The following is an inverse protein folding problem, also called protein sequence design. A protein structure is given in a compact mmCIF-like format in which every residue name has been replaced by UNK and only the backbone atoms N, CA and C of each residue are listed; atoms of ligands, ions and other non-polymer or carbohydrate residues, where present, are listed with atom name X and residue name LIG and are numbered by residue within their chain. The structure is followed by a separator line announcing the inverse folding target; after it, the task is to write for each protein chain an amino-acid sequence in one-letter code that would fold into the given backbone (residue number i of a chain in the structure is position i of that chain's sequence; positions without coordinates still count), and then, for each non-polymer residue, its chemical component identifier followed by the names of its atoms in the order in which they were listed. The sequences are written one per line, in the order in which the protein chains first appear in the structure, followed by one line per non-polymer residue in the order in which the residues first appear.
data_IF_284126583321
#
_entry.id   IF_284126583321
#
_cell.length_a   1.000
_cell.length_b   1.000
_cell.length_c   1.000
_cell.angle_alpha   90.00
_cell.angle_beta   90.00
_cell.angle_gamma   90.00
#
_symmetry.space_group_name_H-M   'P 1'
#
loop_
_entity.id
_entity.type
_entity.pdbx_description
1 polymer ?
#
# COMPACT_ATOMS: atom_id res chain seq x y z
N UNK A 1 29.49 52.34 1.36
CA UNK A 1 30.62 51.63 2.34
C UNK A 1 29.68 50.80 2.71
N UNK A 2 29.07 49.38 3.02
CA UNK A 2 29.85 48.23 2.47
C UNK A 2 28.82 47.52 1.61
N UNK A 3 29.21 46.75 1.12
CA UNK A 3 29.54 45.49 -0.02
C UNK A 3 29.39 44.42 1.48
N UNK A 4 28.81 43.53 1.33
CA UNK A 4 28.33 42.20 0.45
C UNK A 4 27.73 41.22 1.19
N UNK A 5 27.48 39.96 0.83
CA UNK A 5 26.98 39.35 0.01
C UNK A 5 25.26 39.11 -0.35
N UNK A 6 25.00 38.69 -1.79
CA UNK A 6 23.86 37.91 -2.44
C UNK A 6 24.29 36.45 -1.93
N UNK A 7 23.61 35.22 -0.71
CA UNK A 7 24.00 34.13 -0.97
C UNK A 7 23.35 33.40 -1.73
N UNK A 8 24.17 32.60 -2.95
CA UNK A 8 23.77 31.34 -3.14
C UNK A 8 22.46 31.02 -4.56
N UNK A 9 23.61 31.16 -5.32
CA UNK A 9 23.27 30.53 -6.53
C UNK A 9 23.66 28.82 -6.33
N UNK A 10 22.17 28.33 -5.72
CA UNK A 10 23.07 27.03 -5.45
C UNK A 10 21.60 25.72 -5.98
N UNK A 11 20.93 26.51 -7.14
CA UNK A 11 19.25 26.07 -7.29
C UNK A 11 19.01 25.49 -8.96
N UNK A 12 19.72 26.08 -9.48
CA UNK A 12 19.55 25.84 -10.70
C UNK A 12 19.20 23.99 -11.64
N UNK A 13 20.62 23.55 -11.25
CA UNK A 13 20.10 22.07 -11.75
C UNK A 13 19.34 21.00 -10.79
N UNK A 14 18.79 21.69 -9.55
CA UNK A 14 18.02 20.73 -8.86
C UNK A 14 16.92 20.99 -9.07
N UNK A 15 16.62 22.52 -9.64
CA UNK A 15 15.32 22.95 -9.94
C UNK A 15 15.05 22.35 -11.34
N UNK A 16 15.80 22.24 -12.36
CA UNK A 16 15.91 21.55 -13.47
C UNK A 16 15.70 20.08 -14.14
N UNK A 17 16.00 19.98 -12.94
CA UNK A 17 15.91 17.84 -12.29
C UNK A 17 14.25 17.52 -11.41
N UNK A 18 14.04 18.91 -11.40
CA UNK A 18 12.38 18.53 -10.68
C UNK A 18 11.18 19.06 -11.83
N UNK A 19 11.72 19.66 -12.36
CA UNK A 19 10.79 20.23 -14.16
C UNK A 19 10.14 18.95 -14.62
N UNK A 20 10.93 17.40 -14.90
CA UNK A 20 10.18 16.77 -15.93
C UNK A 20 9.25 15.79 -14.90
N UNK A 21 10.00 15.42 -13.22
CA UNK A 21 8.95 14.74 -12.26
C UNK A 21 8.04 15.61 -12.00
N UNK A 22 8.05 16.84 -12.04
CA UNK A 22 6.96 17.83 -11.34
C UNK A 22 5.68 17.91 -12.35
N UNK A 23 5.63 17.51 -14.38
CA UNK A 23 5.08 17.34 -15.01
C UNK A 23 4.51 16.25 -15.11
N UNK A 24 4.65 15.22 -15.05
CA UNK A 24 4.90 13.80 -15.20
C UNK A 24 3.37 13.34 -13.81
N UNK A 25 3.95 14.24 -12.86
CA UNK A 25 3.08 14.01 -11.68
C UNK A 25 1.87 14.80 -11.46
N UNK A 26 2.03 15.72 -11.42
CA UNK A 26 0.51 16.66 -12.50
C UNK A 26 -0.11 16.29 -13.67
N UNK A 27 0.04 15.36 -14.48
CA UNK A 27 -0.36 14.81 -15.49
C UNK A 27 -1.06 13.51 -14.91
N UNK A 28 -0.36 12.70 -13.99
CA UNK A 28 -0.77 11.86 -13.63
C UNK A 28 -2.16 11.87 -12.40
N UNK A 29 -1.97 13.35 -11.66
CA UNK A 29 -3.13 13.51 -10.37
C UNK A 29 -4.23 14.13 -11.44
N UNK A 30 -4.21 14.84 -12.46
CA UNK A 30 -4.90 15.28 -13.53
C UNK A 30 -5.63 14.06 -13.97
N UNK A 31 -5.03 13.16 -14.81
CA UNK A 31 -5.81 12.01 -14.81
C UNK A 31 -6.71 10.92 -14.03
N UNK A 32 -5.77 10.70 -13.23
CA UNK A 32 -6.57 9.97 -11.89
C UNK A 32 -7.86 10.58 -11.26
N UNK A 33 -7.66 11.78 -10.71
CA UNK A 33 -8.65 12.90 -9.92
C UNK A 33 -10.18 12.90 -11.33
N UNK A 34 -9.59 12.80 -12.64
CA UNK A 34 -10.51 12.83 -13.42
C UNK A 34 -11.64 11.51 -13.80
N UNK A 35 -10.47 10.48 -14.42
CA UNK A 35 -11.26 9.42 -13.95
C UNK A 35 -12.17 8.66 -13.09
N UNK A 36 -11.61 9.15 -11.73
CA UNK A 36 -12.36 8.76 -10.50
C UNK A 36 -13.47 9.72 -10.24
N UNK A 37 -13.49 10.67 -10.40
CA UNK A 37 -14.93 11.48 -10.41
C UNK A 37 -15.86 10.98 -11.24
N UNK A 38 -15.32 10.72 -13.02
CA UNK A 38 -16.07 9.88 -13.83
C UNK A 38 -16.89 8.44 -13.19
N UNK A 39 -16.05 7.74 -12.54
CA UNK A 39 -16.59 6.45 -11.99
C UNK A 39 -17.46 6.62 -10.98
N UNK A 40 -17.20 7.57 -10.33
CA UNK A 40 -17.82 7.87 -8.79
C UNK A 40 -19.16 8.46 -9.12
N UNK A 41 -19.51 8.96 -10.07
CA UNK A 41 -20.47 9.66 -10.48
C UNK A 41 -21.14 8.79 -11.43
N UNK A 42 -20.37 8.27 -12.42
CA UNK A 42 -21.23 7.18 -13.35
C UNK A 42 -21.90 6.18 -12.49
N UNK A 43 -21.64 5.56 -10.84
CA UNK A 43 -21.66 4.59 -10.51
C UNK A 43 -22.68 5.24 -9.29
N UNK A 44 -22.63 6.40 -9.26
CA UNK A 44 -23.92 6.86 -8.66
C UNK A 44 -25.40 7.21 -9.72
N UNK A 45 -25.09 7.76 -10.68
CA UNK A 45 -25.84 7.68 -11.55
C UNK A 45 -26.37 6.69 -12.15
N UNK A 46 -26.08 5.49 -12.26
CA UNK A 46 -26.48 3.79 -13.01
C UNK A 46 -27.24 3.31 -11.57
N UNK A 47 -26.51 3.55 -10.24
CA UNK A 47 -27.56 2.92 -9.07
C UNK A 47 -28.75 3.25 -8.88
N UNK A 48 -28.64 4.94 -8.80
CA UNK A 48 -30.16 5.94 -8.55
C UNK A 48 -30.89 5.58 -9.90
N UNK A 49 -30.39 5.68 -11.07
CA UNK A 49 -31.24 5.26 -11.98
C UNK A 49 -31.92 3.99 -12.28
N UNK A 50 -31.43 2.90 -11.34
CA UNK A 50 -31.64 1.45 -11.03
C UNK A 50 -32.70 1.87 -10.25
N UNK A 51 -32.62 2.23 -8.84
CA UNK A 51 -33.63 2.54 -7.85
C UNK A 51 -34.72 3.46 -8.25
N UNK A 52 -34.83 4.07 -9.11
CA UNK A 52 -36.01 5.05 -9.79
C UNK A 52 -36.28 4.12 -10.87
N UNK A 53 -35.75 2.94 -11.65
CA UNK A 53 -36.95 2.32 -12.65
C UNK A 53 -37.52 1.22 -11.90
N UNK A 54 -36.80 0.71 -11.17
CA UNK A 54 -37.52 -0.70 -9.75
C UNK A 54 -38.68 0.00 -9.58
N UNK A 55 -38.79 1.30 -8.82
CA UNK A 55 -39.70 1.92 -7.45
C UNK A 55 -40.45 2.70 -8.95
N UNK A 56 -40.71 3.08 -9.39
CA UNK A 56 -41.38 3.99 -10.44
C UNK A 56 -42.05 3.21 -11.62
N UNK A 57 -41.20 2.52 -12.29
CA UNK A 57 -41.41 1.82 -13.69
C UNK A 57 -41.12 0.60 -13.44
N UNK A 58 -41.73 -0.85 -12.47
CA UNK A 58 -41.53 -2.01 -11.59
C UNK A 58 -40.95 -2.82 -12.49
N UNK A 59 -39.37 -2.45 -13.21
CA UNK A 59 -38.69 -3.48 -13.68
C UNK A 59 -36.97 -2.67 -13.13
N UNK A 60 -36.21 -3.56 -13.22
CA UNK A 60 -34.94 -3.34 -12.72
C UNK A 60 -33.68 -3.36 -14.11
N UNK A 61 -33.15 -2.70 -13.86
CA UNK A 61 -32.16 -2.41 -15.69
C UNK A 61 -31.01 -3.22 -14.74
N UNK A 62 -30.70 -4.65 -15.62
CA UNK A 62 -30.04 -5.49 -15.28
C UNK A 62 -28.80 -5.03 -15.97
N UNK A 63 -28.48 -4.18 -16.48
CA UNK A 63 -27.29 -3.66 -17.03
C UNK A 63 -26.48 -2.74 -15.23
N UNK A 64 -27.21 -2.57 -14.94
CA UNK A 64 -27.00 -1.36 -13.83
C UNK A 64 -26.39 -1.82 -12.61
N UNK A 65 -25.99 -3.05 -12.41
CA UNK A 65 -25.99 -4.00 -11.53
C UNK A 65 -23.99 -4.46 -12.32
N UNK A 66 -24.28 -4.91 -13.37
CA UNK A 66 -22.73 -5.49 -14.51
C UNK A 66 -21.70 -4.06 -14.14
N UNK A 67 -22.45 -3.09 -14.72
CA UNK A 67 -21.62 -1.25 -14.84
C UNK A 67 -21.28 -0.65 -13.18
N UNK A 68 -22.09 -0.91 -12.17
CA UNK A 68 -21.95 -0.31 -10.89
C UNK A 68 -20.88 -1.69 -10.28
N UNK A 69 -20.64 -2.64 -10.58
CA UNK A 69 -19.69 -3.79 -10.20
C UNK A 69 -18.37 -3.76 -11.11
N UNK A 70 -18.57 -3.04 -12.20
CA UNK A 70 -17.23 -2.43 -13.25
C UNK A 70 -16.35 -1.50 -12.44
N UNK A 71 -17.34 -0.03 -12.16
CA UNK A 71 -16.97 1.11 -11.69
C UNK A 71 -16.16 1.01 -10.28
N UNK A 72 -17.17 -0.45 -9.49
CA UNK A 72 -16.29 -0.20 -8.16
C UNK A 72 -14.83 -0.97 -8.18
N UNK A 73 -14.66 -1.84 -9.50
CA UNK A 73 -13.20 -2.43 -9.55
C UNK A 73 -12.34 -0.88 -10.24
N UNK A 74 -12.85 0.04 -10.91
CA UNK A 74 -12.28 1.12 -11.62
C UNK A 74 -11.74 1.27 -9.61
N UNK A 75 -13.07 2.34 -9.06
CA UNK A 75 -12.56 3.31 -8.41
C UNK A 75 -11.79 2.52 -7.09
N UNK A 76 -11.46 0.90 -6.87
CA UNK A 76 -10.52 0.27 -5.84
C UNK A 76 -9.38 1.16 -5.83
N UNK A 77 -8.67 0.62 -8.01
CA UNK A 77 -7.25 0.24 -8.20
C UNK A 77 -7.02 1.81 -8.44
N UNK A 78 -7.83 2.40 -9.08
CA UNK A 78 -7.64 4.03 -9.47
C UNK A 78 -7.11 4.86 -7.93
N UNK A 79 -8.27 4.35 -7.01
CA UNK A 79 -7.85 4.97 -6.14
C UNK A 79 -6.88 4.86 -5.51
N UNK A 80 -5.93 3.63 -5.17
CA UNK A 80 -4.58 3.35 -4.61
C UNK A 80 -3.43 4.55 -4.84
N UNK A 81 -3.45 5.25 -6.53
CA UNK A 81 -2.77 6.52 -6.67
C UNK A 81 -2.94 7.58 -5.93
N UNK A 82 -4.24 7.78 -5.77
CA UNK A 82 -4.22 9.25 -4.64
C UNK A 82 -4.67 8.91 -3.18
N UNK A 83 -4.56 7.36 -2.76
CA UNK A 83 -4.40 7.49 -1.70
C UNK A 83 -2.77 7.65 -1.08
N UNK A 84 -1.60 6.66 -1.91
CA UNK A 84 -0.79 7.05 -1.87
C UNK A 84 0.23 8.66 -2.00
N UNK A 85 -0.46 9.18 -2.97
CA UNK A 85 -0.17 10.88 -2.80
C UNK A 85 0.01 10.97 -1.82
N UNK A 86 -1.41 11.33 -1.08
CA UNK A 86 -1.78 12.17 0.14
C UNK A 86 -1.40 11.33 1.26
N UNK A 87 -0.58 10.28 1.25
CA UNK A 87 0.43 9.57 2.45
C UNK A 87 -0.58 8.96 3.36
N UNK A 88 -2.25 8.56 2.75
CA UNK A 88 -2.79 8.19 3.88
C UNK A 88 -3.06 6.75 3.89
N UNK A 89 -1.46 5.88 3.89
CA UNK A 89 -1.23 4.89 4.55
C UNK A 89 -0.95 4.45 5.92
N UNK A 90 -1.20 3.74 6.46
CA UNK A 90 -1.20 3.46 8.28
C UNK A 90 -0.12 3.20 8.34
N UNK A 91 0.97 4.02 8.87
CA UNK A 91 2.29 4.04 8.84
C UNK A 91 2.69 3.63 10.52
N UNK A 92 3.45 2.48 10.65
CA UNK A 92 3.73 2.18 12.02
C UNK A 92 5.04 3.17 12.37
N UNK A 93 4.75 4.33 13.20
CA UNK A 93 5.95 5.23 13.23
C UNK A 93 6.85 4.44 14.35
N UNK A 94 6.81 3.88 15.17
CA UNK A 94 7.39 3.49 16.76
C UNK A 94 8.34 2.74 15.89
N UNK A 95 9.06 2.14 15.19
CA UNK A 95 9.95 1.92 14.62
C UNK A 95 10.97 3.02 14.04
N UNK A 96 10.36 3.83 12.96
CA UNK A 96 10.90 5.03 12.45
C UNK A 96 12.10 6.11 14.10
N UNK A 97 10.53 6.17 14.79
CA UNK A 97 11.19 6.84 16.01
C UNK A 97 11.53 6.86 16.91
N UNK A 98 12.62 5.25 16.90
CA UNK A 98 13.82 4.80 17.16
C UNK A 98 14.84 5.19 16.70
N UNK A 99 15.37 5.55 15.44
CA UNK A 99 16.08 5.64 14.46
C UNK A 99 16.50 6.87 14.96
N UNK A 100 17.77 7.44 14.52
CA UNK A 100 18.44 8.57 14.70
C UNK A 100 18.23 9.17 13.22
N UNK A 101 18.28 10.84 12.75
CA UNK A 101 17.88 11.42 11.62
C UNK A 101 18.25 10.45 10.37
N UNK A 102 19.19 10.21 10.34
CA UNK A 102 20.02 9.22 9.13
C UNK A 102 19.25 8.09 8.71
N UNK A 103 19.26 7.42 9.73
CA UNK A 103 18.16 5.93 9.91
C UNK A 103 16.82 5.64 9.50
N UNK A 104 16.17 7.04 10.16
CA UNK A 104 14.80 7.72 9.57
C UNK A 104 14.57 7.93 8.19
N UNK A 105 15.44 8.57 7.59
CA UNK A 105 15.41 8.51 5.85
C UNK A 105 16.02 7.40 4.84
N UNK A 106 17.54 6.51 5.74
CA UNK A 106 17.29 5.33 5.04
C UNK A 106 16.30 4.19 4.65
N UNK A 107 15.27 4.16 6.17
CA UNK A 107 14.56 3.58 6.12
C UNK A 107 12.92 3.98 5.25
N UNK A 108 12.83 5.13 5.07
CA UNK A 108 12.03 6.03 4.37
C UNK A 108 11.82 5.56 2.68
N UNK A 109 13.61 5.83 2.24
CA UNK A 109 13.62 5.56 1.02
C UNK A 109 13.88 3.87 0.53
N UNK A 110 14.47 3.08 1.38
CA UNK A 110 14.05 1.66 1.20
C UNK A 110 12.54 0.95 0.96
N UNK A 111 11.10 1.70 1.84
CA UNK A 111 10.53 1.23 1.82
C UNK A 111 9.94 1.85 1.24
N UNK A 112 9.65 2.85 0.35
CA UNK A 112 9.09 3.55 -1.06
C UNK A 112 9.57 2.84 -1.71
N UNK A 113 11.08 2.51 -2.22
CA UNK A 113 11.63 1.55 -2.96
C UNK A 113 10.87 0.23 -3.38
N UNK A 114 11.39 -0.66 -1.68
CA UNK A 114 10.28 -1.77 -2.19
C UNK A 114 9.22 -1.62 -2.39
N UNK A 115 8.87 -0.64 -1.71
CA UNK A 115 7.03 -0.82 -1.85
C UNK A 115 6.53 -0.63 -3.65
N UNK A 116 7.79 0.54 -4.02
CA UNK A 116 7.64 0.53 -5.67
C UNK A 116 8.06 -1.00 -6.58
N UNK A 117 8.74 -1.41 -5.83
CA UNK A 117 9.08 -2.56 -6.71
C UNK A 117 7.68 -3.61 -6.89
N UNK A 118 7.74 -3.74 -5.22
CA UNK A 118 6.38 -4.90 -5.02
C UNK A 118 5.48 -4.71 -5.93
N UNK A 119 4.75 -3.46 -5.94
CA UNK A 119 3.61 -3.25 -6.83
C UNK A 119 3.82 -2.80 -8.42
N UNK A 120 5.30 -2.50 -8.78
CA UNK A 120 5.56 -3.06 -10.20
C UNK A 120 5.30 -4.72 -10.54
N UNK A 121 6.22 -5.72 -9.65
CA UNK A 121 5.72 -6.89 -10.01
C UNK A 121 4.61 -7.44 -9.85
N UNK A 122 3.39 -6.59 -9.36
CA UNK A 122 2.46 -7.19 -8.72
C UNK A 122 1.54 -6.85 -10.10
N UNK A 123 1.81 -5.44 -10.64
CA UNK A 123 1.84 -4.89 -12.25
C UNK A 123 1.57 -5.67 -13.10
N UNK A 124 2.99 -6.29 -13.59
CA UNK A 124 3.29 -7.05 -14.20
C UNK A 124 2.38 -8.76 -14.02
N UNK A 125 2.38 -9.27 -13.01
CA UNK A 125 1.88 -10.20 -12.73
C UNK A 125 -0.04 -9.86 -13.36
N UNK A 126 -0.69 -8.61 -12.98
CA UNK A 126 -2.09 -8.63 -13.04
C UNK A 126 -2.37 -8.09 -14.84
N UNK A 127 -1.12 -8.23 -15.51
CA UNK A 127 -1.30 -7.58 -16.82
C UNK A 127 -1.08 -9.60 -17.19
N UNK A 128 -0.39 -9.90 -17.24
CA UNK A 128 -0.23 -11.48 -17.16
C UNK A 128 -1.19 -12.09 -16.87
N UNK A 129 -1.86 -12.09 -15.65
CA UNK A 129 -3.16 -12.50 -15.92
C UNK A 129 -3.97 -12.24 -16.07
N UNK A 130 -4.48 -10.78 -16.86
CA UNK A 130 -5.56 -10.31 -17.29
C UNK A 130 -5.08 -10.82 -19.15
N UNK A 131 -4.15 -11.19 -19.71
CA UNK A 131 -3.96 -11.73 -20.62
C UNK A 131 -4.11 -13.17 -20.59
N UNK A 132 -3.98 -14.02 -20.36
CA UNK A 132 -4.47 -15.18 -19.81
C UNK A 132 -5.82 -15.23 -19.63
N UNK A 133 -7.01 -14.73 -19.26
CA UNK A 133 -7.78 -14.50 -19.22
C UNK A 133 -8.74 -14.21 -20.25
N UNK A 134 -7.85 -13.68 -20.91
CA UNK A 134 -8.38 -13.58 -22.66
C UNK A 134 -8.06 -14.43 -23.39
N UNK A 135 -7.12 -15.13 -23.02
CA UNK A 135 -6.97 -16.17 -24.02
C UNK A 135 -7.54 -17.48 -23.17
N UNK A 136 -8.09 -17.42 -22.47
CA UNK A 136 -8.62 -19.13 -21.28
C UNK A 136 -10.26 -19.29 -22.21
N UNK A 137 -10.22 -20.56 -23.34
CA UNK A 137 -11.45 -21.12 -23.92
C UNK A 137 -11.13 -22.40 -22.99
N UNK A 138 -10.63 -22.86 -21.99
CA UNK A 138 -10.65 -24.16 -21.69
C UNK A 138 -11.28 -24.09 -20.36
N UNK A 139 -12.58 -25.53 -20.57
CA UNK A 139 -13.06 -25.85 -19.14
C UNK A 139 -12.53 -26.61 -18.70
N UNK A 140 -12.55 -26.09 -17.13
CA UNK A 140 -12.74 -26.99 -16.15
C UNK A 140 -13.79 -27.12 -15.62
N UNK A 141 -14.30 -28.90 -14.97
CA UNK A 141 -15.64 -28.94 -14.15
C UNK A 141 -15.72 -28.27 -13.45
N UNK A 142 -16.85 -27.02 -12.71
CA UNK A 142 -17.27 -26.78 -11.84
C UNK A 142 -17.34 -26.96 -10.71
N UNK A 143 -17.97 -28.45 -10.85
CA UNK A 143 -17.59 -29.16 -9.53
C UNK A 143 -17.22 -31.17 -9.82
N UNK A 144 -15.63 -30.97 -9.08
CA UNK A 144 -15.70 -32.93 -8.36
C UNK A 144 -16.85 -33.31 -8.21
N UNK A 145 -17.54 -34.10 -8.13
CA UNK A 145 -18.59 -34.96 -7.52
C UNK A 145 -17.97 -36.15 -7.45
N UNK A 146 -17.87 -36.03 -6.13
CA UNK A 146 -17.17 -37.42 -5.55
C UNK A 146 -17.99 -38.81 -4.93
N UNK A 147 -19.53 -38.43 -5.73
CA UNK A 147 -20.92 -39.06 -4.93
C UNK A 147 -21.51 -39.29 -3.59
N UNK A 148 -20.30 -38.33 -3.16
CA UNK A 148 -20.78 -37.86 -1.52
C UNK A 148 -20.87 -36.41 -0.91
N UNK A 149 -20.14 -35.84 -1.79
CA UNK A 149 -20.06 -34.35 -2.00
C UNK A 149 -19.54 -34.04 -3.04
N UNK A 150 -20.16 -33.08 -3.65
CA UNK A 150 -19.73 -32.38 -4.73
C UNK A 150 -18.43 -31.04 -4.54
N UNK A 151 -17.04 -31.21 -4.50
CA UNK A 151 -16.40 -30.16 -4.49
C UNK A 151 -16.80 -29.16 -5.66
N UNK A 152 -17.08 -27.81 -5.38
CA UNK A 152 -17.11 -26.75 -6.01
C UNK A 152 -15.42 -26.09 -6.15
N UNK A 153 -14.80 -27.07 -6.94
CA UNK A 153 -13.42 -26.57 -7.51
C UNK A 153 -13.56 -25.46 -8.14
N UNK A 154 -14.17 -24.65 -9.04
CA UNK A 154 -14.85 -23.30 -9.51
C UNK A 154 -14.23 -22.63 -8.76
N UNK A 155 -14.27 -22.58 -7.11
CA UNK A 155 -14.64 -21.20 -6.17
C UNK A 155 -12.85 -21.57 -5.24
N UNK A 156 -12.21 -22.89 -4.92
CA UNK A 156 -11.25 -23.37 -4.08
C UNK A 156 -10.26 -22.41 -4.42
N UNK A 157 -9.39 -22.09 -5.30
CA UNK A 157 -8.14 -22.18 -5.38
C UNK A 157 -7.81 -20.50 -5.28
N UNK A 158 -9.23 -19.83 -5.14
CA UNK A 158 -8.82 -18.02 -4.13
C UNK A 158 -8.80 -18.16 -2.75
N UNK A 159 -9.88 -18.90 -2.49
CA UNK A 159 -10.29 -19.63 -0.81
C UNK A 159 -9.39 -19.66 -0.17
N UNK A 160 -8.66 -21.09 -0.89
CA UNK A 160 -7.49 -21.48 -0.66
C UNK A 160 -5.86 -20.63 -0.59
N UNK A 161 -5.73 -19.95 -1.58
CA UNK A 161 -4.61 -18.58 -1.46
C UNK A 161 -5.16 -18.01 -0.30
N UNK A 162 -6.24 -17.30 -0.05
CA UNK A 162 -6.63 -16.47 1.02
C UNK A 162 -6.04 -16.90 1.96
N UNK A 163 -7.15 -18.35 2.45
CA UNK A 163 -6.68 -19.21 3.76
C UNK A 163 -5.11 -19.24 3.38
N UNK A 164 -4.35 -19.28 3.00
CA UNK A 164 -2.88 -20.00 2.74
C UNK A 164 -1.53 -18.79 3.58
N UNK A 165 -2.81 -17.41 3.00
CA UNK A 165 -1.81 -16.18 2.87
C UNK A 165 -2.57 -15.97 4.09
N UNK A 166 -3.49 -15.68 4.98
CA UNK A 166 -3.99 -15.68 6.14
C UNK A 166 -3.50 -16.50 7.31
N UNK A 167 -3.54 -17.79 6.39
CA UNK A 167 -2.23 -18.87 7.39
C UNK A 167 -1.05 -18.61 7.46
N UNK A 168 -0.68 -18.17 6.65
CA UNK A 168 1.14 -17.44 6.11
C UNK A 168 1.10 -16.29 7.09
N UNK A 169 0.27 -15.28 7.68
CA UNK A 169 0.38 -14.18 7.98
C UNK A 169 0.01 -14.50 9.68
N UNK A 170 -0.95 -15.07 10.31
CA UNK A 170 -0.80 -15.86 11.54
C UNK A 170 0.09 -16.49 11.77
N UNK A 171 0.82 -17.77 11.55
CA UNK A 171 2.09 -18.57 11.43
C UNK A 171 3.41 -17.66 11.25
N UNK A 172 3.55 -16.56 10.19
CA UNK A 172 4.20 -15.25 10.99
C UNK A 172 3.98 -14.39 12.05
N UNK A 173 3.03 -13.99 12.43
CA UNK A 173 2.81 -13.41 13.44
C UNK A 173 3.07 -14.37 14.88
N UNK A 174 2.91 -15.72 14.73
CA UNK A 174 3.52 -16.38 16.07
C UNK A 174 4.35 -17.07 16.07
N UNK A 175 5.53 -17.12 15.11
CA UNK A 175 6.75 -17.13 14.62
C UNK A 175 7.53 -16.06 15.12
N UNK A 176 6.98 -14.84 15.20
CA UNK A 176 7.17 -13.14 15.72
C UNK A 176 7.38 -13.37 16.94
N UNK A 177 6.34 -13.85 17.87
CA UNK A 177 5.56 -13.83 19.32
C UNK A 177 6.74 -14.93 20.06
N UNK A 178 6.56 -16.30 19.00
CA UNK A 178 7.68 -17.47 19.81
C UNK A 178 9.07 -16.96 19.85
N UNK A 179 9.18 -15.77 18.83
CA UNK A 179 11.27 -15.39 18.43
C UNK A 179 11.24 -14.19 20.26
N UNK A 180 10.49 -13.75 20.26
CA UNK A 180 10.22 -12.63 21.14
C UNK A 180 9.89 -12.90 22.62
N UNK A 181 9.38 -13.98 22.33
CA UNK A 181 9.02 -14.68 24.07
C UNK A 181 10.14 -15.22 24.57
N UNK A 182 10.54 -16.27 23.67
CA UNK A 182 11.75 -17.29 23.69
C UNK A 182 12.94 -17.01 23.39
N UNK A 183 13.44 -15.70 22.55
CA UNK A 183 14.41 -15.64 22.00
C UNK A 183 15.20 -14.63 23.05
N UNK A 184 14.36 -13.60 23.65
CA UNK A 184 15.16 -12.72 24.62
C UNK A 184 15.71 -13.65 25.75
N UNK A 185 15.22 -14.67 26.19
CA UNK A 185 16.20 -15.69 27.02
C UNK A 185 17.11 -16.00 26.55
N UNK A 186 17.14 -16.31 25.25
CA UNK A 186 18.31 -17.07 24.78
C UNK A 186 19.56 -16.19 23.92
N UNK A 187 19.14 -14.87 23.74
CA UNK A 187 19.78 -13.80 22.66
C UNK A 187 20.65 -12.95 24.07
N UNK A 188 19.87 -13.35 25.68
CA UNK A 188 20.85 -12.80 26.45
C UNK A 188 22.22 -13.74 26.79
N UNK A 189 22.68 -14.61 26.26
CA UNK A 189 24.04 -15.46 25.70
C UNK A 189 25.13 -15.10 24.86
N UNK A 190 23.99 -14.19 24.12
CA UNK A 190 25.29 -13.73 22.83
C UNK A 190 25.22 -12.52 22.66
N UNK A 191 26.88 -12.24 22.65
CA UNK A 191 27.16 -10.46 22.16
C UNK A 191 26.51 -10.11 21.29
N UNK A 192 26.64 -8.61 21.46
CA UNK A 192 25.88 -7.17 20.32
C UNK A 192 25.81 -7.77 19.15
N UNK A 193 26.78 -8.55 18.34
CA UNK A 193 27.11 -8.63 17.50
C UNK A 193 26.27 -9.87 16.47
N UNK A 194 26.06 -10.85 17.69
CA UNK A 194 25.91 -12.08 17.12
C UNK A 194 23.96 -11.92 17.77
N UNK A 195 23.56 -11.42 17.85
CA UNK A 195 22.01 -10.86 18.27
C UNK A 195 21.53 -10.07 17.29
N UNK A 196 22.56 -9.16 16.55
CA UNK A 196 22.23 -8.32 14.98
C UNK A 196 22.13 -9.55 14.19
N UNK A 197 23.15 -10.72 13.87
CA UNK A 197 22.97 -11.71 13.27
C UNK A 197 21.97 -12.18 12.85
N UNK A 198 21.40 -12.69 14.20
CA UNK A 198 20.20 -13.90 14.14
C UNK A 198 18.88 -13.06 13.52
N UNK A 199 18.57 -11.59 14.38
CA UNK A 199 17.51 -10.68 13.92
C UNK A 199 17.69 -10.55 12.29
N UNK A 200 18.81 -10.35 11.89
CA UNK A 200 18.83 -10.32 10.33
C UNK A 200 18.94 -12.17 9.73
N UNK A 201 19.04 -12.80 9.96
CA UNK A 201 18.82 -13.86 9.58
C UNK A 201 17.48 -14.32 9.33
N UNK A 202 16.55 -14.18 10.96
CA UNK A 202 15.36 -14.22 11.19
C UNK A 202 14.51 -13.40 10.11
N UNK A 203 14.52 -12.11 9.86
CA UNK A 203 14.18 -11.72 8.94
C UNK A 203 14.28 -11.84 7.56
N UNK A 204 15.29 -12.60 6.89
CA UNK A 204 15.57 -12.98 5.50
C UNK A 204 15.00 -14.17 5.43
N UNK A 205 14.95 -15.28 6.39
CA UNK A 205 13.95 -16.18 6.35
C UNK A 205 12.71 -16.12 6.23
N UNK A 206 11.94 -14.63 7.03
CA UNK A 206 10.73 -14.68 6.87
C UNK A 206 10.53 -14.19 5.27
N UNK A 207 11.45 -13.30 4.87
CA UNK A 207 10.91 -12.68 3.23
C UNK A 207 11.22 -13.81 2.65
N UNK A 208 12.10 -14.63 2.44
CA UNK A 208 12.03 -16.00 1.73
C UNK A 208 10.89 -16.90 1.91
N UNK A 209 10.23 -16.97 3.12
CA UNK A 209 8.86 -17.41 2.93
C UNK A 209 7.61 -16.60 2.66
N UNK A 210 7.82 -15.46 2.58
CA UNK A 210 7.07 -14.98 2.15
C UNK A 210 6.82 -14.86 0.31
N UNK A 211 8.22 -14.78 0.13
CA UNK A 211 8.28 -14.97 -1.09
C UNK A 211 7.82 -16.54 -1.60
N UNK A 212 8.16 -17.66 -1.04
CA UNK A 212 7.50 -18.46 -1.47
C UNK A 212 6.57 -18.95 -1.45
N UNK A 213 5.16 -18.62 -0.37
CA UNK A 213 3.70 -18.63 -0.45
C UNK A 213 3.43 -17.73 -1.83
N UNK A 214 4.08 -16.62 -1.95
CA UNK A 214 3.72 -15.63 -3.25
C UNK A 214 3.67 -16.75 -4.16
N UNK A 215 4.61 -16.98 -4.41
CA UNK A 215 4.76 -17.97 -5.74
C UNK A 215 4.35 -19.06 -5.67
N UNK A 216 4.25 -19.80 -4.78
CA UNK A 216 2.78 -20.76 -4.66
C UNK A 216 1.92 -20.47 -5.21
N UNK A 217 1.33 -18.97 -4.35
CA UNK A 217 -0.25 -18.58 -4.56
C UNK A 217 -0.45 -18.66 -5.74
N UNK A 218 0.65 -17.69 -6.54
CA UNK A 218 1.09 -17.42 -8.21
C UNK A 218 0.77 -18.82 -9.00
N UNK A 219 1.67 -19.47 -8.26
CA UNK A 219 1.46 -21.00 -9.47
C UNK A 219 0.09 -21.35 -9.35
N UNK A 220 -0.64 -21.37 -8.53
CA UNK A 220 -2.15 -21.58 -8.07
C UNK A 220 -3.27 -20.90 -8.87
N UNK A 221 -2.88 -19.59 -8.95
CA UNK A 221 -3.97 -18.62 -9.70
C UNK A 221 -3.56 -18.72 -11.42
N UNK A 222 -2.02 -18.88 -11.94
CA UNK A 222 -1.86 -18.99 -13.49
C UNK A 222 -2.64 -20.48 -13.67
N UNK A 223 -2.46 -21.82 -12.64
CA UNK A 223 -3.33 -23.08 -13.27
C UNK A 223 -4.73 -22.62 -13.45
N UNK A 224 -5.43 -21.63 -13.51
CA UNK A 224 -6.61 -21.43 -12.94
C UNK A 224 -7.69 -20.69 -13.80
N UNK A 225 -6.68 -21.10 -15.70
CA UNK A 225 -7.58 -20.11 -16.86
C UNK A 225 -8.95 -20.91 -17.04
N UNK A 226 -9.65 -20.58 -16.83
CA UNK A 226 -11.13 -21.29 -17.24
C UNK A 226 -12.21 -20.14 -17.72
N UNK A 227 -12.69 -20.19 -18.45
CA UNK A 227 -13.94 -19.33 -19.04
C UNK A 227 -13.79 -18.17 -19.93
N UNK A 228 -14.49 -18.09 -20.93
CA UNK A 228 -15.23 -16.86 -21.27
C UNK A 228 -16.19 -16.06 -20.53
N UNK A 229 -15.89 -15.24 -19.83
CA UNK A 229 -16.61 -14.80 -18.61
C UNK A 229 -17.14 -13.55 -19.50
N UNK A 230 -18.03 -12.99 -20.23
CA UNK A 230 -19.38 -11.96 -20.48
C UNK A 230 -19.93 -11.77 -19.10
N UNK A 231 -20.11 -10.66 -18.83
CA UNK A 231 -21.18 -10.19 -18.11
C UNK A 231 -22.24 -10.33 -18.26
N UNK A 232 -23.27 -10.83 -17.27
CA UNK A 232 -24.60 -11.58 -17.82
C UNK A 232 -25.17 -10.79 -18.69
N UNK A 233 -25.67 -9.57 -18.36
CA UNK A 233 -26.68 -8.86 -18.80
C UNK A 233 -25.87 -7.54 -20.47
N UNK A 234 -24.72 -6.91 -20.28
CA UNK A 234 -23.74 -5.92 -20.99
C UNK A 234 -23.42 -7.13 -22.14
N UNK A 235 -23.06 -7.84 -22.25
CA UNK A 235 -22.20 -9.10 -23.07
C UNK A 235 -20.61 -8.60 -23.29
N UNK A 236 -20.01 -7.35 -22.11
CA UNK A 236 -19.34 -7.00 -21.58
C UNK A 236 -18.18 -7.75 -21.45
N UNK A 237 -16.96 -8.23 -22.34
CA UNK A 237 -15.75 -9.14 -21.75
C UNK A 237 -14.98 -8.85 -20.41
N UNK A 238 -14.99 -9.75 -19.32
CA UNK A 238 -14.87 -9.51 -17.90
C UNK A 238 -13.38 -9.01 -18.41
N UNK A 239 -12.50 -9.89 -18.74
CA UNK A 239 -10.79 -9.48 -18.90
C UNK A 239 -10.59 -7.65 -18.97
N UNK A 240 -11.43 -6.88 -19.65
CA UNK A 240 -11.79 -5.38 -19.47
C UNK A 240 -11.35 -4.90 -18.14
N UNK A 241 -11.96 -5.90 -17.42
CA UNK A 241 -12.53 -5.41 -15.70
C UNK A 241 -10.66 -5.24 -15.21
N UNK A 242 -10.40 -7.01 -15.15
CA UNK A 242 -8.48 -7.04 -14.96
C UNK A 242 -7.60 -6.58 -15.09
N UNK A 243 -8.04 -6.01 -16.87
CA UNK A 243 -6.84 -4.82 -17.11
C UNK A 243 -6.51 -3.34 -16.42
N UNK A 244 -7.67 -3.51 -15.28
CA UNK A 244 -8.00 -2.18 -14.78
C UNK A 244 -6.68 -2.09 -13.68
N UNK A 245 -6.59 -3.55 -13.00
CA UNK A 245 -5.66 -4.11 -11.59
C UNK A 245 -3.86 -3.59 -12.12
N UNK A 246 -4.00 -3.89 -13.53
CA UNK A 246 -2.05 -3.25 -13.74
C UNK A 246 -1.98 -1.98 -13.29
N UNK A 247 -3.11 -0.94 -14.11
CA UNK A 247 -2.83 0.23 -14.35
C UNK A 247 -3.05 0.66 -12.98
N UNK A 248 -3.77 0.53 -12.20
CA UNK A 248 -3.95 1.17 -10.49
C UNK A 248 -2.46 0.54 -9.79
N UNK A 249 -1.90 -0.50 -9.82
CA UNK A 249 -0.63 -1.20 -9.30
C UNK A 249 0.43 -0.17 -9.66
N UNK A 250 0.56 -0.15 -11.39
CA UNK A 250 1.71 0.93 -12.21
C UNK A 250 1.65 2.33 -11.60
N UNK A 251 0.56 3.25 -11.54
CA UNK A 251 0.29 4.33 -10.74
C UNK A 251 0.72 4.34 -9.30
N UNK A 252 0.41 3.32 -8.53
CA UNK A 252 0.55 3.19 -7.02
C UNK A 252 2.41 3.23 -7.01
N UNK A 253 2.69 2.23 -7.62
CA UNK A 253 4.44 1.91 -8.30
C UNK A 253 5.18 3.18 -8.56
N UNK A 254 4.20 3.89 -9.60
CA UNK A 254 4.96 5.00 -10.09
C UNK A 254 5.34 6.28 -8.69
N UNK A 255 4.05 6.16 -7.64
CA UNK A 255 4.05 7.07 -6.67
C UNK A 255 4.97 7.13 -5.62
N UNK A 256 4.98 5.44 -5.11
CA UNK A 256 5.88 4.72 -4.56
C UNK A 256 7.90 5.33 -4.96
N UNK A 257 7.51 5.18 -6.45
CA UNK A 257 8.96 5.27 -6.73
C UNK A 257 9.12 6.80 -7.06
N UNK A 258 8.46 7.86 -7.18
CA UNK A 258 8.72 8.92 -6.89
C UNK A 258 9.05 9.62 -5.15
N UNK A 259 8.09 9.28 -4.37
CA UNK A 259 8.89 9.20 -3.12
C UNK A 259 9.82 8.68 -2.88
N UNK A 260 10.46 7.62 -3.20
CA UNK A 260 11.86 7.40 -3.13
C UNK A 260 12.63 8.37 -3.50
N UNK A 261 12.68 8.47 -5.10
CA UNK A 261 13.31 9.57 -6.03
C UNK A 261 13.40 10.77 -4.89
N UNK A 262 12.53 11.53 -4.44
CA UNK A 262 12.12 12.41 -3.63
C UNK A 262 12.88 12.94 -2.62
N UNK A 263 12.87 11.66 -1.62
CA UNK A 263 13.90 11.42 -0.51
C UNK A 263 15.62 11.35 -0.32
N UNK A 264 15.65 11.07 -2.05
CA UNK A 264 17.13 10.97 -2.37
C UNK A 264 17.34 12.36 -2.58
N UNK A 265 16.86 13.01 -2.88
CA UNK A 265 17.18 14.15 -3.42
C UNK A 265 17.05 15.26 -2.56
N UNK A 266 16.38 15.30 -1.78
CA UNK A 266 15.77 16.19 -0.84
C UNK A 266 16.58 15.69 0.59
N UNK A 267 17.21 16.81 1.29
CA UNK A 267 17.51 16.99 2.44
C UNK A 267 16.86 16.50 3.81
N UNK A 268 15.08 16.80 3.74
CA UNK A 268 14.67 16.52 4.59
C UNK A 268 13.89 14.94 3.91
N UNK A 269 12.34 14.59 5.18
CA UNK A 269 12.00 13.41 4.76
C UNK A 269 10.90 13.62 4.38
N UNK A 270 10.10 12.65 3.15
CA UNK A 270 9.00 12.80 2.82
C UNK A 270 8.24 11.99 2.43
N UNK A 271 7.01 11.40 2.94
CA UNK A 271 6.28 10.60 2.96
C UNK A 271 5.33 10.17 1.53
N UNK A 272 4.93 11.09 1.33
CA UNK A 272 4.97 11.06 -0.74
C UNK A 272 5.77 12.48 -1.19
N UNK A 273 5.64 12.86 -2.74
CA UNK A 273 6.26 13.81 -3.86
C UNK A 273 6.09 15.51 -2.86
N UNK A 274 4.13 15.59 -1.94
CA UNK A 274 4.42 16.19 -1.60
C UNK A 274 4.34 16.77 -0.09
N UNK A 275 3.81 15.49 0.87
CA UNK A 275 3.44 15.87 2.06
C UNK A 275 4.94 15.18 2.92
N UNK A 276 5.46 16.19 3.32
CA UNK A 276 6.43 16.56 3.97
C UNK A 276 6.63 15.45 5.40
N UNK A 277 7.33 14.57 5.95
CA UNK A 277 7.18 13.93 7.27
C UNK A 277 7.64 15.22 8.45
N UNK A 278 6.16 15.80 8.86
CA UNK A 278 5.78 16.11 10.16
C UNK A 278 6.14 15.19 10.84
N UNK A 279 7.65 14.90 11.59
CA UNK A 279 8.02 14.94 12.96
C UNK A 279 8.39 16.28 13.55
N UNK A 280 7.51 16.79 14.29
CA UNK A 280 8.11 18.16 15.28
C UNK A 280 9.60 17.87 15.85
N UNK A 281 10.51 18.42 15.31
CA UNK A 281 11.64 18.89 16.82
C UNK A 281 10.59 19.06 17.58
N UNK A 282 10.16 18.50 18.58
CA UNK A 282 10.03 18.90 19.80
C UNK A 282 11.52 19.56 20.31
N UNK A 283 11.72 20.87 20.08
CA UNK A 283 12.53 21.14 20.31
C UNK A 283 12.65 21.29 21.90
N UNK A 284 13.68 20.44 22.91
CA UNK A 284 13.92 20.72 23.92
C UNK A 284 13.64 22.42 24.55
N UNK A 285 12.40 23.10 24.84
CA UNK A 285 12.18 23.88 25.76
C UNK A 285 13.13 24.13 26.37
N UNK A 286 14.44 25.33 26.79
CA UNK A 286 14.83 25.60 27.33
C UNK A 286 14.32 25.99 28.70
N UNK A 287 13.32 26.09 29.13
CA UNK A 287 11.78 26.52 29.74
C UNK A 287 11.13 24.89 30.75
N UNK A 288 11.73 23.71 30.38
CA UNK A 288 11.40 22.91 31.37
C UNK A 288 12.97 22.16 32.17
N UNK A 289 13.67 23.45 32.04
CA UNK A 289 14.19 22.15 33.32
C UNK A 289 13.38 23.17 34.27
N UNK A 290 12.89 22.26 35.16
CA UNK A 290 12.15 22.22 36.44
C UNK A 290 12.92 23.27 37.28
N UNK A 291 12.18 24.49 37.48
CA UNK A 291 12.76 25.43 38.21
C UNK A 291 12.52 25.03 39.45
N UNK A 292 13.37 24.73 40.92
CA UNK A 292 13.37 24.99 41.74
C UNK A 292 12.83 26.60 41.77
N UNK A 293 11.62 26.86 42.62
CA UNK A 293 11.52 28.12 42.51
C UNK A 293 11.61 28.23 44.00
N UNK A 294 12.63 28.46 44.80
CA UNK A 294 12.80 28.16 46.36
C UNK A 294 11.38 29.50 47.30
N UNK A 295 10.59 29.87 46.31
CA UNK A 295 9.86 31.08 46.81
C UNK A 295 8.46 30.18 47.18
N UNK A 296 8.01 29.70 45.99
CA UNK A 296 6.64 28.55 45.59
C UNK A 296 6.70 27.54 47.20
N UNK A 297 7.47 26.75 46.66
CA UNK A 297 7.99 25.68 47.85
C UNK A 297 7.72 26.41 49.52
N UNK A 298 8.25 27.43 49.93
CA UNK A 298 8.49 28.29 51.08
C UNK A 298 7.03 28.59 51.50
N UNK A 299 6.35 29.09 50.19
CA UNK A 299 4.69 29.59 50.88
C UNK A 299 4.06 27.88 50.89
N UNK A 300 3.89 27.25 50.32
CA UNK A 300 3.32 26.24 50.77
C UNK A 300 3.81 25.32 52.07
N UNK A 301 5.23 25.67 52.51
CA UNK A 301 5.15 25.20 54.03
C UNK A 301 4.71 26.09 54.79
N UNK A 302 4.25 27.28 54.40
CA UNK A 302 4.01 27.86 55.57
C UNK A 302 2.20 27.71 55.65
N UNK A 303 1.76 27.66 54.90
CA UNK A 303 0.48 27.16 54.87
C UNK A 303 0.22 25.99 55.18
N UNK A 304 0.94 25.19 55.82
CA UNK A 304 0.21 23.23 56.21
C UNK A 304 1.14 23.37 57.64
N UNK A 305 1.23 24.60 58.55
CA UNK A 305 1.62 25.36 59.75
C UNK A 305 0.78 24.73 60.52
#
# INVERSE_FOLDING_TARGET
MTDQPQAGHGGGWRNALKAPFDWIDSGLDWFERSALILCVAGMATVTVGNVIARNLLGFSLQFANDVAQMLLVMVTFLGIGIGARHARHIRVSALHDLLPHLGQKILLVIVSFTTAWLLFSLADFAWNYAGAVQRTCRVLPEAVDLGLFSLPVGGMPLAAGIVATLVGIALAGHLIRLISEGGARLLDRFDGTQRQLMVLAALVVLALLAWGIFTVFIGMVEARSGQCRVTSSTGFPVYLNYMVVPLGFLFGGIQFFLAGVRNLISPENYLSWYQKDEYEEEGVDPGMTGGFDPEEDAAEERDRG
#
